data_IF_411191512320
#
_entry.id   IF_411191512320
#
_cell.length_a   1.000
_cell.length_b   1.000
_cell.length_c   1.000
_cell.angle_alpha   90.00
_cell.angle_beta   90.00
_cell.angle_gamma   90.00
#
_symmetry.space_group_name_H-M   'P 1'
#
loop_
_entity.id
_entity.type
_entity.pdbx_description
1 polymer ?
#
# COMPACT_ATOMS: atom_id res chain seq x y z
N UNK A 1 13.28 78.51 33.28
CA UNK A 1 13.77 77.91 32.86
C UNK A 1 13.60 76.26 33.38
N UNK A 2 12.72 75.28 32.88
CA UNK A 2 12.38 74.02 33.65
C UNK A 2 12.79 73.04 32.22
N UNK A 3 13.66 72.42 32.31
CA UNK A 3 14.36 71.25 31.48
C UNK A 3 13.48 69.79 32.30
N UNK A 4 12.99 69.41 31.33
CA UNK A 4 12.03 68.19 31.55
C UNK A 4 12.84 67.29 31.26
N UNK A 5 13.08 65.53 31.77
CA UNK A 5 14.57 65.07 31.63
C UNK A 5 12.96 63.82 31.18
N UNK A 6 13.61 63.19 29.85
CA UNK A 6 12.89 62.54 29.40
C UNK A 6 13.86 61.11 29.32
N UNK A 7 12.96 60.18 30.66
CA UNK A 7 13.48 58.63 30.74
C UNK A 7 13.06 58.07 29.69
N UNK A 8 14.22 57.69 28.20
CA UNK A 8 13.54 56.52 27.76
C UNK A 8 13.35 54.92 28.29
N UNK A 9 12.82 54.71 28.50
CA UNK A 9 13.00 52.71 29.39
C UNK A 9 12.56 52.25 28.01
N UNK A 10 13.89 51.22 27.45
CA UNK A 10 13.66 50.22 26.33
C UNK A 10 13.34 49.33 26.97
N UNK A 11 12.49 48.60 26.80
CA UNK A 11 11.84 47.60 27.31
C UNK A 11 12.46 46.33 26.35
N UNK A 12 13.30 45.64 26.15
CA UNK A 12 14.04 44.50 25.20
C UNK A 12 12.86 43.36 25.77
N UNK A 13 11.46 42.99 24.95
CA UNK A 13 11.02 42.05 24.97
C UNK A 13 12.18 40.37 24.47
N UNK A 14 12.63 39.84 25.43
CA UNK A 14 13.60 38.53 25.44
C UNK A 14 11.99 37.92 25.08
N UNK A 15 11.82 37.14 23.75
CA UNK A 15 10.60 36.60 23.74
C UNK A 15 11.03 34.75 23.91
N UNK A 16 11.22 34.80 25.02
CA UNK A 16 11.38 33.33 25.34
C UNK A 16 10.21 32.29 24.67
N UNK A 17 10.64 31.55 23.38
CA UNK A 17 9.90 30.69 22.31
C UNK A 17 9.91 29.53 23.20
N UNK A 18 8.98 28.88 24.56
CA UNK A 18 8.37 28.20 24.91
C UNK A 18 7.97 27.23 24.00
N UNK A 19 8.74 25.98 23.22
CA UNK A 19 8.63 24.83 23.01
C UNK A 19 6.95 24.08 23.34
N UNK A 20 6.03 24.24 22.61
CA UNK A 20 5.03 23.82 22.79
C UNK A 20 5.06 21.95 22.86
N UNK A 21 4.48 21.20 23.52
CA UNK A 21 5.01 20.12 23.29
C UNK A 21 3.64 19.25 23.95
N UNK A 22 2.92 18.35 22.80
CA UNK A 22 1.62 17.46 22.59
C UNK A 22 1.74 15.86 23.00
N UNK A 23 0.85 15.90 23.37
CA UNK A 23 1.39 14.03 23.34
C UNK A 23 0.27 13.70 22.41
N UNK A 24 0.65 12.42 21.80
CA UNK A 24 0.09 11.86 20.37
C UNK A 24 0.23 10.52 20.55
N UNK A 25 -1.21 9.52 20.43
CA UNK A 25 -1.32 8.19 20.47
C UNK A 25 -1.47 7.77 19.45
N UNK A 26 -0.29 7.24 18.54
CA UNK A 26 -0.54 6.33 17.25
C UNK A 26 -0.59 4.54 17.33
N UNK A 27 -1.04 4.47 18.51
CA UNK A 27 -0.35 2.63 18.71
C UNK A 27 -1.41 1.86 17.37
N UNK A 28 -2.56 2.73 17.42
CA UNK A 28 -3.89 1.55 16.47
C UNK A 28 -3.29 2.32 15.02
N UNK A 29 -2.41 3.23 15.17
CA UNK A 29 -1.91 3.83 13.49
C UNK A 29 -0.65 3.38 12.82
N UNK A 30 -0.22 2.46 13.49
CA UNK A 30 1.31 2.24 13.08
C UNK A 30 0.71 0.55 12.60
N UNK A 31 1.51 0.74 11.07
CA UNK A 31 0.96 -1.23 10.61
C UNK A 31 1.95 -1.26 10.58
N UNK A 32 2.30 -2.96 10.69
CA UNK A 32 3.60 -3.72 10.46
C UNK A 32 3.46 -4.12 9.19
N UNK A 33 4.17 -3.66 7.91
CA UNK A 33 3.50 -4.31 6.73
C UNK A 33 4.55 -6.03 7.20
N UNK A 34 3.85 -6.69 5.86
CA UNK A 34 4.49 -8.18 5.78
C UNK A 34 5.62 -8.22 5.05
N UNK A 35 6.18 -8.92 4.61
CA UNK A 35 6.98 -9.42 3.67
C UNK A 35 7.01 -10.85 3.28
N UNK A 36 7.78 -10.60 1.78
CA UNK A 36 7.54 -12.17 1.31
C UNK A 36 9.15 -12.38 0.32
N UNK A 37 9.86 -13.70 0.93
CA UNK A 37 10.70 -13.40 -0.06
C UNK A 37 10.65 -14.35 -1.40
N UNK A 38 10.95 -13.64 -2.19
CA UNK A 38 10.71 -14.15 -3.69
C UNK A 38 11.50 -15.07 -4.40
N UNK A 39 11.81 -16.10 -4.74
CA UNK A 39 12.89 -17.22 -5.12
C UNK A 39 13.27 -17.25 -6.34
N UNK A 40 13.99 -17.15 -6.80
CA UNK A 40 14.10 -17.42 -8.35
C UNK A 40 14.00 -18.47 -9.25
N UNK A 41 13.46 -18.90 -9.66
CA UNK A 41 13.20 -19.60 -10.72
C UNK A 41 14.29 -19.67 -12.07
N UNK A 42 14.69 -20.94 -12.50
CA UNK A 42 15.33 -21.00 -13.98
C UNK A 42 14.27 -22.21 -14.79
N UNK A 43 13.26 -22.60 -14.15
CA UNK A 43 11.91 -23.85 -14.67
C UNK A 43 11.53 -22.75 -15.49
N UNK A 44 10.89 -22.72 -16.23
CA UNK A 44 9.96 -22.28 -17.24
C UNK A 44 8.57 -22.33 -16.97
N UNK A 45 7.48 -20.96 -16.55
CA UNK A 45 6.72 -21.69 -16.29
C UNK A 45 5.22 -21.59 -17.38
N UNK A 46 4.65 -21.92 -17.60
CA UNK A 46 3.46 -21.83 -18.57
C UNK A 46 1.92 -21.34 -17.89
N UNK A 47 1.87 -20.07 -18.33
CA UNK A 47 0.58 -19.45 -17.64
C UNK A 47 -1.06 -19.74 -17.94
N UNK A 48 -1.50 -20.87 -17.57
CA UNK A 48 -2.27 -21.29 -17.79
C UNK A 48 -3.41 -21.14 -16.34
N UNK A 49 -2.83 -20.49 -15.47
CA UNK A 49 -4.09 -20.47 -14.19
C UNK A 49 -4.13 -21.43 -13.33
N UNK A 50 -3.09 -22.52 -13.78
CA UNK A 50 -2.39 -23.70 -12.79
C UNK A 50 -1.14 -23.48 -11.79
N UNK A 51 -1.33 -24.58 -10.78
CA UNK A 51 0.12 -24.77 -10.46
C UNK A 51 0.71 -25.89 -9.76
N UNK A 52 0.85 -26.50 -11.11
CA UNK A 52 1.00 -27.64 -11.40
C UNK A 52 2.80 -28.19 -11.81
N UNK A 53 2.91 -27.12 -12.10
CA UNK A 53 4.72 -27.51 -12.45
C UNK A 53 5.38 -27.52 -10.50
N UNK A 54 6.50 -28.17 -10.76
CA UNK A 54 7.35 -28.46 -9.82
C UNK A 54 7.80 -26.85 -8.86
N UNK A 55 8.53 -26.09 -9.58
CA UNK A 55 8.61 -24.70 -9.06
C UNK A 55 7.55 -24.25 -8.46
N UNK A 56 6.23 -24.49 -8.43
CA UNK A 56 5.24 -24.03 -7.64
C UNK A 56 5.17 -24.37 -6.38
N UNK A 57 5.35 -25.66 -6.25
CA UNK A 57 5.20 -26.54 -5.20
C UNK A 57 6.14 -26.27 -4.14
N UNK A 58 7.40 -25.95 -4.91
CA UNK A 58 8.48 -25.29 -3.84
C UNK A 58 8.19 -23.95 -3.30
N UNK A 59 7.62 -23.13 -4.25
CA UNK A 59 7.20 -21.65 -3.80
C UNK A 59 6.34 -21.85 -2.29
N UNK A 60 6.67 -21.04 -1.27
CA UNK A 60 5.50 -20.35 -0.31
C UNK A 60 4.90 -20.23 -0.47
N UNK A 61 3.65 -20.40 0.11
CA UNK A 61 2.39 -19.82 0.27
C UNK A 61 2.89 -18.43 1.60
N UNK A 62 1.64 -17.53 0.92
CA UNK A 62 1.93 -16.04 1.96
C UNK A 62 0.79 -16.66 3.00
N UNK A 63 0.72 -15.89 3.82
CA UNK A 63 -0.52 -15.68 4.78
C UNK A 63 -1.87 -15.59 3.73
N UNK A 64 -2.73 -16.27 4.58
CA UNK A 64 -4.29 -15.77 4.62
C UNK A 64 -4.48 -14.01 4.44
N UNK A 65 -5.60 -13.79 3.53
CA UNK A 65 -5.66 -12.67 3.46
C UNK A 65 -6.98 -12.19 4.22
N UNK A 66 -6.32 -10.98 4.88
CA UNK A 66 -7.57 -10.86 6.14
C UNK A 66 -8.35 -9.54 6.32
N UNK A 67 -9.18 -8.71 6.38
CA UNK A 67 -9.76 -7.81 6.44
C UNK A 67 -8.45 -6.16 6.33
N UNK A 68 -8.73 -5.49 5.32
CA UNK A 68 -8.20 -4.45 4.90
C UNK A 68 -7.69 -3.29 6.19
N UNK A 69 -8.39 -3.28 7.00
CA UNK A 69 -8.45 -3.11 8.23
C UNK A 69 -7.85 -3.71 9.44
N UNK A 70 -7.64 -4.73 8.82
CA UNK A 70 -6.68 -6.04 9.86
C UNK A 70 -7.57 -6.73 10.93
N UNK A 71 -8.43 -6.51 11.38
CA UNK A 71 -9.06 -6.92 12.55
C UNK A 71 -9.80 -7.97 12.57
N UNK A 72 -10.45 -8.15 11.11
CA UNK A 72 -11.84 -9.64 10.83
C UNK A 72 -10.78 -10.57 9.44
N UNK A 73 -11.07 -12.01 10.01
CA UNK A 73 -10.97 -12.86 8.89
C UNK A 73 -12.00 -12.83 7.92
N UNK A 74 -11.58 -12.81 6.90
CA UNK A 74 -12.26 -13.58 5.87
C UNK A 74 -13.48 -14.70 6.00
N UNK A 75 -14.46 -14.69 4.84
CA UNK A 75 -14.99 -15.68 4.99
C UNK A 75 -14.76 -17.25 4.12
N UNK A 76 -14.08 -16.20 2.81
CA UNK A 76 -13.61 -17.13 1.93
C UNK A 76 -11.75 -16.77 1.56
N UNK A 77 -11.15 -18.11 1.92
CA UNK A 77 -9.65 -17.98 1.72
C UNK A 77 -9.32 -17.18 0.78
N UNK A 78 -8.21 -16.27 0.72
CA UNK A 78 -7.53 -16.07 -0.10
C UNK A 78 -5.70 -15.88 -0.16
N UNK A 79 -5.14 -16.64 -0.94
CA UNK A 79 -3.70 -16.71 -0.72
C UNK A 79 -2.97 -16.25 -1.67
N UNK A 80 -1.62 -16.04 -1.79
CA UNK A 80 -0.72 -16.53 -2.87
C UNK A 80 0.70 -16.95 -2.81
N UNK A 81 1.58 -17.68 -3.85
CA UNK A 81 2.83 -17.54 -3.72
C UNK A 81 3.19 -16.78 -5.08
N UNK A 82 4.72 -16.96 -5.04
CA UNK A 82 5.41 -15.75 -5.70
C UNK A 82 6.65 -16.53 -6.15
N UNK A 83 7.23 -15.98 -7.44
CA UNK A 83 8.66 -16.55 -8.06
C UNK A 83 9.18 -15.34 -9.26
N UNK A 84 10.33 -15.31 -9.12
CA UNK A 84 10.99 -14.47 -10.36
C UNK A 84 11.85 -15.33 -11.15
N UNK A 85 11.84 -14.53 -12.50
CA UNK A 85 13.46 -14.96 -13.01
C UNK A 85 13.63 -13.78 -14.02
N UNK A 86 15.00 -13.63 -15.06
CA UNK A 86 15.07 -12.31 -15.48
C UNK A 86 14.30 -11.57 -15.99
N UNK A 87 12.68 -12.06 -16.63
CA UNK A 87 12.01 -11.64 -17.03
C UNK A 87 10.92 -11.12 -16.23
N UNK A 88 10.46 -11.79 -15.36
CA UNK A 88 9.36 -11.87 -14.81
C UNK A 88 9.11 -11.92 -13.46
N UNK A 89 7.69 -11.33 -12.93
CA UNK A 89 7.39 -11.35 -11.68
C UNK A 89 6.45 -12.62 -11.71
N UNK A 90 6.24 -13.95 -11.09
CA UNK A 90 4.91 -14.99 -11.54
C UNK A 90 4.72 -14.84 -10.02
N UNK A 91 2.92 -14.37 -10.04
CA UNK A 91 2.05 -14.15 -9.09
C UNK A 91 1.27 -15.50 -9.73
N UNK A 92 1.24 -16.35 -8.49
CA UNK A 92 -0.19 -17.81 -8.31
C UNK A 92 -1.56 -16.85 -7.38
N UNK A 93 -2.39 -16.87 -7.45
CA UNK A 93 -3.32 -16.49 -6.08
C UNK A 93 -4.35 -17.78 -6.50
N UNK A 94 -4.44 -18.08 -5.23
CA UNK A 94 -5.86 -19.25 -5.01
C UNK A 94 -6.90 -18.10 -4.23
N UNK A 95 -7.97 -18.11 -4.68
CA UNK A 95 -9.36 -17.71 -4.33
C UNK A 95 -10.25 -18.68 -3.69
N UNK A 96 -11.05 -19.22 -2.73
CA UNK A 96 -11.91 -19.86 -2.71
C UNK A 96 -13.32 -18.63 -2.79
N UNK A 97 -14.22 -19.68 -3.30
CA UNK A 97 -15.40 -19.07 -4.02
C UNK A 97 -16.30 -19.74 -4.06
N UNK A 98 -17.87 -19.60 -3.43
CA UNK A 98 -18.48 -20.49 -3.55
C UNK A 98 -19.53 -20.12 -4.35
N UNK A 99 -19.28 -18.49 -5.51
CA UNK A 99 -20.19 -18.29 -6.40
C UNK A 99 -18.97 -17.84 -7.35
N UNK A 100 -18.83 -18.15 -8.33
CA UNK A 100 -17.51 -17.87 -9.23
C UNK A 100 -18.98 -16.90 -10.00
N UNK A 101 -18.81 -15.51 -10.31
CA UNK A 101 -19.36 -14.27 -11.13
C UNK A 101 -18.50 -13.48 -11.56
N UNK A 102 -19.29 -13.13 -12.86
CA UNK A 102 -18.24 -11.82 -13.81
C UNK A 102 -19.04 -11.07 -15.29
N UNK A 103 -19.26 -10.17 -15.63
CA UNK A 103 -19.89 -10.41 -16.65
C UNK A 103 -18.83 -9.07 -17.01
N UNK A 104 -17.50 -8.16 -16.75
CA UNK A 104 -16.61 -7.20 -17.54
C UNK A 104 -16.18 -8.21 -18.23
N UNK A 105 -16.00 -7.98 -19.62
CA UNK A 105 -15.37 -8.90 -20.30
C UNK A 105 -13.99 -7.71 -21.50
N UNK A 106 -14.16 -6.45 -21.08
CA UNK A 106 -13.63 -5.68 -21.74
C UNK A 106 -12.51 -4.70 -21.17
N UNK A 107 -11.21 -5.75 -21.65
CA UNK A 107 -9.85 -4.67 -21.05
C UNK A 107 -9.82 -3.56 -21.21
N UNK A 108 -9.56 -2.81 -19.81
CA UNK A 108 -8.83 -1.17 -19.17
C UNK A 108 -10.60 -1.37 -18.93
N UNK A 109 -11.44 -2.15 -18.31
CA UNK A 109 -12.85 -1.17 -17.81
C UNK A 109 -12.62 -1.32 -16.38
N UNK A 110 -13.49 -0.69 -15.55
CA UNK A 110 -13.35 -0.79 -14.47
C UNK A 110 -13.61 -1.80 -13.50
N UNK A 111 -12.79 -2.69 -13.37
CA UNK A 111 -13.25 -4.36 -13.18
C UNK A 111 -13.70 -4.89 -11.84
N UNK A 112 -12.96 -3.78 -10.76
CA UNK A 112 -13.68 -3.85 -8.99
C UNK A 112 -15.12 -3.61 -9.00
N UNK A 113 -15.84 -3.65 -10.07
CA UNK A 113 -17.58 -4.22 -9.98
C UNK A 113 -17.85 -5.38 -10.24
N UNK A 114 -16.67 -6.42 -10.43
CA UNK A 114 -17.04 -7.97 -9.73
C UNK A 114 -15.99 -8.14 -8.44
N UNK A 115 -15.81 -9.62 -8.56
CA UNK A 115 -15.02 -9.77 -7.65
C UNK A 115 -13.68 -10.23 -8.38
N UNK A 116 -12.75 -9.80 -8.03
CA UNK A 116 -11.14 -9.37 -8.56
C UNK A 116 -10.21 -9.89 -7.89
N UNK A 117 -9.00 -9.86 -8.43
CA UNK A 117 -7.36 -9.92 -7.24
C UNK A 117 -6.88 -8.64 -8.33
N UNK A 118 -6.09 -8.01 -7.03
CA UNK A 118 -5.58 -7.20 -7.36
C UNK A 118 -3.82 -7.24 -7.18
N UNK A 119 -2.75 -6.81 -7.82
CA UNK A 119 -1.85 -6.79 -6.99
C UNK A 119 -1.41 -5.20 -7.43
N UNK A 120 -0.58 -4.64 -6.38
CA UNK A 120 -0.29 -3.30 -6.27
C UNK A 120 1.36 -3.53 -5.81
N UNK A 121 2.31 -2.68 -7.25
CA UNK A 121 3.42 -3.08 -6.84
C UNK A 121 4.30 -1.50 -7.20
N UNK A 122 5.66 -1.02 -5.82
CA UNK A 122 5.92 -0.36 -6.36
C UNK A 122 7.48 -0.87 -5.74
N UNK A 123 8.25 -0.69 -7.34
CA UNK A 123 9.88 -0.47 -6.93
C UNK A 123 10.71 0.75 -6.50
N UNK A 124 9.91 1.47 -5.84
CA UNK A 124 10.71 2.64 -5.46
C UNK A 124 10.92 2.35 -3.58
N UNK A 125 11.76 3.28 -3.09
CA UNK A 125 11.95 3.29 -2.17
C UNK A 125 11.01 4.42 -1.27
N UNK A 126 10.66 4.87 -1.89
CA UNK A 126 9.22 5.92 -1.26
C UNK A 126 7.85 5.59 -2.22
N UNK A 127 6.71 6.22 -1.32
CA UNK A 127 5.31 5.80 -1.71
C UNK A 127 4.90 6.03 -2.60
N UNK A 128 5.16 7.22 -3.83
CA UNK A 128 5.21 7.55 -5.26
C UNK A 128 5.62 6.66 -6.81
N UNK A 129 4.87 6.57 -7.82
CA UNK A 129 4.89 6.04 -8.94
C UNK A 129 5.27 4.56 -8.77
N UNK A 130 3.65 3.81 -8.84
CA UNK A 130 3.21 2.28 -8.71
C UNK A 130 2.09 2.01 -9.45
N UNK A 131 2.14 0.89 -9.95
CA UNK A 131 1.36 -0.30 -10.58
C UNK A 131 0.37 -0.45 -9.86
N UNK A 132 -0.61 -1.00 -10.85
CA UNK A 132 -1.81 -1.52 -10.20
C UNK A 132 -2.27 -2.66 -11.56
N UNK A 133 -2.56 -4.09 -10.92
CA UNK A 133 -3.26 -4.51 -12.05
C UNK A 133 -4.47 -5.38 -11.50
N UNK A 134 -5.42 -5.37 -11.84
CA UNK A 134 -6.25 -5.83 -11.86
C UNK A 134 -7.00 -7.28 -12.59
N UNK A 135 -7.75 -8.14 -11.81
CA UNK A 135 -8.06 -9.38 -12.75
C UNK A 135 -9.25 -10.22 -12.08
N UNK A 136 -10.13 -10.41 -13.10
CA UNK A 136 -11.66 -10.79 -12.57
C UNK A 136 -11.80 -12.63 -12.93
N UNK A 137 -12.90 -12.94 -12.49
CA UNK A 137 -12.49 -14.91 -12.88
C UNK A 137 -13.02 -15.09 -14.18
N UNK A 138 -13.03 -13.76 -15.56
CA UNK A 138 -13.13 -14.23 -16.68
C UNK A 138 -11.89 -13.56 -17.23
N UNK A 139 -10.62 -13.27 -16.45
CA UNK A 139 -9.42 -12.93 -17.23
C UNK A 139 -9.44 -11.84 -17.63
N UNK A 140 -10.37 -11.28 -17.89
CA UNK A 140 -10.38 -9.51 -17.74
C UNK A 140 -9.17 -9.01 -17.19
N UNK A 141 -8.56 -7.96 -18.02
CA UNK A 141 -7.51 -7.54 -16.60
C UNK A 141 -7.73 -5.72 -17.08
N UNK A 142 -7.12 -5.11 -16.15
CA UNK A 142 -7.07 -3.60 -16.02
C UNK A 142 -5.75 -3.27 -15.30
N UNK A 143 -5.17 -2.65 -15.96
CA UNK A 143 -3.66 -2.37 -15.35
C UNK A 143 -3.52 -0.56 -15.54
N UNK A 144 -3.12 0.03 -13.96
CA UNK A 144 -3.19 1.28 -14.30
C UNK A 144 -1.53 1.69 -13.26
N UNK A 145 -1.19 2.96 -13.45
CA UNK A 145 -0.63 3.58 -12.66
C UNK A 145 -1.10 4.80 -11.81
N UNK A 146 -0.30 5.13 -10.76
CA UNK A 146 -0.64 6.20 -9.87
C UNK A 146 1.07 6.73 -9.56
N UNK A 147 0.86 8.06 -10.48
CA UNK A 147 2.03 9.05 -9.76
C UNK A 147 2.69 9.22 -8.22
N UNK A 148 1.29 9.04 -7.62
CA UNK A 148 1.25 9.41 -6.01
C UNK A 148 -0.37 8.78 -5.56
N UNK A 149 -0.33 8.79 -3.96
CA UNK A 149 -1.53 8.26 -3.52
C UNK A 149 -2.96 9.61 -3.93
N UNK A 150 -3.96 8.77 -4.27
CA UNK A 150 -5.53 9.89 -4.01
C UNK A 150 -5.31 10.47 -3.28
N UNK A 151 -5.07 10.05 -2.17
CA UNK A 151 -5.04 10.73 -0.67
C UNK A 151 -4.31 12.75 -1.07
N UNK A 152 -3.49 12.60 -1.77
CA UNK A 152 -2.43 13.43 -2.32
C UNK A 152 -2.30 13.85 -3.23
N UNK A 153 -4.01 13.99 -3.73
CA UNK A 153 -4.13 14.60 -5.49
C UNK A 153 -3.53 13.16 -6.32
N UNK A 154 -3.19 12.42 -6.35
CA UNK A 154 -2.59 11.32 -7.37
C UNK A 154 -3.82 11.30 -8.30
N UNK A 155 -3.54 10.87 -9.69
CA UNK A 155 -4.56 10.41 -10.36
C UNK A 155 -4.07 8.97 -10.96
N UNK A 156 -5.27 8.05 -11.45
CA UNK A 156 -4.84 7.07 -11.88
C UNK A 156 -4.60 7.57 -13.78
N UNK A 157 -3.18 6.69 -14.53
CA UNK A 157 -3.30 7.13 -15.72
C UNK A 157 -4.04 5.32 -16.19
N UNK A 158 -5.08 5.77 -16.69
CA UNK A 158 -5.75 3.99 -17.53
C UNK A 158 -4.88 4.12 -19.18
N UNK A 159 -3.67 4.85 -19.04
CA UNK A 159 -3.20 4.40 -20.43
C UNK A 159 -1.87 3.60 -20.08
N UNK A 160 -1.52 3.65 -18.85
CA UNK A 160 -0.67 2.78 -18.60
C UNK A 160 -0.71 1.41 -18.84
N UNK A 161 -0.35 0.81 -20.15
CA UNK A 161 -0.66 -0.56 -20.36
C UNK A 161 1.05 -1.38 -19.85
N UNK A 162 0.98 -2.49 -19.27
CA UNK A 162 1.77 -3.37 -19.11
C UNK A 162 2.07 -4.35 -20.56
N UNK A 163 2.34 -4.03 -21.32
CA UNK A 163 2.98 -4.83 -22.98
C UNK A 163 3.47 -6.06 -22.12
N UNK A 164 3.69 -7.23 -22.80
CA UNK A 164 3.61 -8.31 -22.26
C UNK A 164 3.24 -9.15 -20.93
N UNK A 165 2.46 -8.40 -20.32
CA UNK A 165 2.07 -9.44 -19.67
C UNK A 165 0.78 -10.39 -20.26
N UNK A 166 1.23 -11.37 -19.25
CA UNK A 166 0.30 -12.95 -19.24
C UNK A 166 -0.48 -13.31 -18.24
N UNK A 167 -1.58 -13.60 -18.22
CA UNK A 167 -2.30 -14.16 -17.22
C UNK A 167 -3.44 -15.04 -17.71
N UNK A 168 -3.65 -15.97 -17.01
CA UNK A 168 -4.11 -16.69 -17.01
C UNK A 168 -5.39 -17.37 -15.75
N UNK A 169 -6.85 -17.27 -16.11
CA UNK A 169 -7.47 -17.88 -15.16
C UNK A 169 -7.84 -19.55 -15.00
N UNK A 170 -7.89 -20.34 -13.93
CA UNK A 170 -8.92 -21.57 -14.00
C UNK A 170 -9.57 -21.49 -12.66
N UNK A 171 -10.66 -22.30 -12.80
CA UNK A 171 -12.32 -22.19 -12.22
C UNK A 171 -12.00 -23.60 -11.74
N UNK A 172 -12.50 -23.88 -10.38
CA UNK A 172 -12.82 -24.88 -10.12
C UNK A 172 -14.24 -24.83 -9.35
N UNK A 173 -15.18 -25.57 -10.69
CA UNK A 173 -16.56 -24.74 -10.46
C UNK A 173 -17.20 -23.98 -11.62
N UNK A 174 -18.61 -23.79 -11.51
CA UNK A 174 -18.96 -23.05 -12.97
C UNK A 174 -18.99 -21.62 -13.11
N UNK A 175 -18.23 -20.98 -13.83
CA UNK A 175 -18.79 -19.72 -13.65
C UNK A 175 -20.32 -18.69 -14.50
N UNK A 176 -20.78 -17.92 -13.49
CA UNK A 176 -21.93 -17.50 -13.53
C UNK A 176 -23.48 -18.59 -13.52
N UNK A 177 -23.07 -19.70 -13.12
CA UNK A 177 -24.20 -20.69 -12.63
C UNK A 177 -24.62 -20.53 -11.33
N UNK A 178 -26.26 -20.28 -11.05
CA UNK A 178 -26.37 -19.68 -9.63
C UNK A 178 -27.26 -21.16 -9.62
N UNK A 179 -26.72 -21.76 -9.51
CA UNK A 179 -27.91 -23.40 -8.72
C UNK A 179 -26.73 -24.79 -8.33
N UNK A 180 -25.51 -23.95 -8.15
CA UNK A 180 -24.18 -24.91 -7.97
C UNK A 180 -23.86 -23.99 -6.91
N UNK A 181 -22.67 -24.81 -5.96
CA UNK A 181 -21.71 -24.11 -5.39
C UNK A 181 -20.32 -24.21 -5.74
N UNK A 182 -19.37 -23.37 -6.27
CA UNK A 182 -18.65 -23.33 -6.19
C UNK A 182 -17.40 -23.62 -5.29
N UNK A 183 -16.37 -24.01 -5.54
CA UNK A 183 -14.66 -24.13 -4.58
C UNK A 183 -13.66 -22.92 -4.81
N UNK A 184 -12.89 -22.91 -5.67
CA UNK A 184 -12.25 -21.44 -6.25
C UNK A 184 -12.38 -20.95 -7.72
N UNK A 185 -11.53 -20.04 -7.56
CA UNK A 185 -10.60 -20.33 -8.94
C UNK A 185 -9.05 -19.56 -8.83
N UNK A 186 -8.17 -19.57 -9.82
CA UNK A 186 -7.10 -19.38 -9.47
C UNK A 186 -6.61 -18.51 -10.25
N UNK A 187 -5.76 -17.74 -10.30
CA UNK A 187 -5.09 -16.59 -11.52
C UNK A 187 -3.35 -16.71 -11.29
N UNK A 188 -3.00 -16.66 -12.52
CA UNK A 188 -1.73 -16.94 -12.47
C UNK A 188 -1.14 -15.81 -13.50
N UNK A 189 0.00 -14.97 -13.29
CA UNK A 189 0.16 -14.09 -14.15
C UNK A 189 1.71 -14.25 -14.17
N UNK A 190 2.14 -13.88 -15.25
CA UNK A 190 3.66 -13.33 -15.14
C UNK A 190 3.96 -11.88 -15.74
N UNK A 191 4.68 -11.01 -14.81
CA UNK A 191 4.70 -9.50 -14.70
C UNK A 191 5.82 -9.26 -15.31
N UNK A 192 5.71 -8.47 -16.59
CA UNK A 192 7.14 -7.95 -16.75
C UNK A 192 8.03 -7.03 -15.95
N UNK A 193 9.08 -7.57 -15.63
CA UNK A 193 10.17 -7.10 -14.09
C UNK A 193 10.62 -5.50 -15.10
N UNK A 194 10.92 -5.46 -16.11
CA UNK A 194 11.18 -3.98 -16.97
C UNK A 194 10.15 -3.11 -16.93
N UNK A 195 9.17 -3.48 -17.13
CA UNK A 195 8.33 -2.75 -17.50
C UNK A 195 7.79 -2.11 -15.62
N UNK A 196 7.72 -2.77 -14.73
CA UNK A 196 7.39 -2.27 -13.42
C UNK A 196 8.81 -1.91 -13.51
N UNK A 197 10.15 -2.18 -13.49
CA UNK A 197 11.14 -1.38 -13.25
C UNK A 197 11.32 0.42 -13.64
N UNK A 198 10.47 0.46 -15.20
CA UNK A 198 10.09 1.38 -15.34
C UNK A 198 9.54 3.03 -14.53
N UNK A 199 8.85 2.28 -13.74
CA UNK A 199 8.51 2.96 -12.63
C UNK A 199 9.21 3.75 -11.92
N UNK A 200 10.31 3.19 -11.15
CA UNK A 200 11.63 3.99 -10.58
C UNK A 200 11.84 5.15 -10.89
N UNK A 201 11.98 6.08 -9.82
CA UNK A 201 12.33 7.26 -9.71
C UNK A 201 13.81 8.08 -9.09
N UNK A 202 14.80 8.44 -9.57
CA UNK A 202 14.94 8.32 -11.07
C UNK A 202 14.62 6.99 -11.85
N UNK A 203 14.80 7.33 -13.28
CA UNK A 203 14.54 5.98 -14.01
C UNK A 203 15.66 5.27 -13.58
N UNK A 204 15.21 3.86 -13.75
CA UNK A 204 16.35 2.81 -13.78
C UNK A 204 15.72 1.81 -14.80
N UNK A 205 16.63 1.29 -15.27
CA UNK A 205 16.11 0.19 -16.22
C UNK A 205 17.00 -1.39 -16.02
N UNK A 206 17.44 -1.14 -14.98
CA UNK A 206 17.98 -2.26 -14.12
C UNK A 206 16.98 -3.50 -13.51
N UNK A 207 17.10 -4.70 -13.92
CA UNK A 207 16.01 -5.69 -13.41
C UNK A 207 16.33 -5.77 -12.01
N UNK A 208 15.57 -6.69 -11.07
CA UNK A 208 15.64 -6.75 -9.66
C UNK A 208 17.17 -7.86 -9.48
N UNK A 209 17.55 -7.38 -8.56
CA UNK A 209 18.91 -8.36 -8.36
C UNK A 209 18.76 -8.92 -6.77
N UNK A 210 18.90 -9.71 -6.57
CA UNK A 210 18.97 -11.06 -5.09
C UNK A 210 19.63 -9.30 -4.09
N UNK A 211 18.66 -9.16 -3.31
CA UNK A 211 18.42 -8.23 -2.03
C UNK A 211 17.77 -7.39 -2.45
N UNK A 212 17.34 -6.84 -3.60
CA UNK A 212 16.55 -5.65 -3.67
C UNK A 212 14.95 -6.12 -3.17
N UNK A 213 14.42 -4.99 -2.54
CA UNK A 213 13.29 -4.80 -1.97
C UNK A 213 12.42 -3.45 -2.59
N UNK A 214 11.46 -4.70 -3.23
CA UNK A 214 9.81 -3.57 -3.85
C UNK A 214 9.03 -3.69 -2.57
N UNK A 215 7.70 -2.72 -2.99
CA UNK A 215 6.67 -2.75 -2.03
C UNK A 215 5.91 -3.56 -3.05
N UNK A 216 4.60 -4.20 -2.19
CA UNK A 216 3.60 -5.10 -3.19
C UNK A 216 2.72 -5.14 -2.06
N UNK A 217 1.56 -5.25 -2.56
CA UNK A 217 0.94 -6.12 -1.98
C UNK A 217 -0.91 -6.58 -2.74
N UNK A 218 -1.52 -7.35 -2.07
CA UNK A 218 -2.09 -7.86 -2.70
C UNK A 218 -3.74 -7.77 -2.22
N UNK A 219 -4.86 -7.86 -3.21
CA UNK A 219 -6.04 -7.35 -2.57
C UNK A 219 -7.22 -8.60 -2.98
N UNK A 220 -8.49 -8.80 -2.86
CA UNK A 220 -9.59 -9.69 -3.22
C UNK A 220 -10.43 -8.29 -3.03
N UNK A 221 -11.25 -7.65 -4.22
CA UNK A 221 -12.63 -7.09 -4.29
C UNK A 221 -13.52 -7.97 -4.48
N UNK A 222 -14.57 -8.19 -2.65
CA UNK A 222 -15.42 -9.25 -3.03
C UNK A 222 -17.30 -8.42 -2.55
N UNK A 223 -17.82 -8.71 -3.36
CA UNK A 223 -19.02 -8.24 -3.00
C UNK A 223 -20.43 -9.27 -2.80
N UNK A 224 -20.94 -8.65 -1.50
CA UNK A 224 -22.05 -9.78 -1.44
C UNK A 224 -23.21 -9.33 -3.00
N UNK A 225 -23.68 -10.85 -3.05
CA UNK A 225 -24.43 -10.67 -4.43
C UNK A 225 -26.45 -10.87 -4.20
N UNK A 226 -26.93 -10.21 -5.54
CA UNK A 226 -28.12 -11.29 -5.25
C UNK A 226 -28.69 -11.60 -6.61
N UNK A 227 -29.90 -12.26 -7.11
CA UNK A 227 -30.01 -13.04 -7.96
C UNK A 227 -31.20 -12.52 -8.77
N UNK A 228 -31.21 -11.69 -10.30
CA UNK A 228 -32.30 -11.55 -11.12
C UNK A 228 -32.67 -12.42 -12.04
N UNK A 229 -32.91 -13.03 -11.67
CA UNK A 229 -33.35 -14.41 -13.05
C UNK A 229 -32.08 -15.13 -13.43
N UNK A 230 -31.94 -15.53 -12.17
CA UNK A 230 -30.44 -16.44 -11.87
C UNK A 230 -29.22 -15.42 -12.39
N UNK A 231 -29.27 -14.26 -12.92
CA UNK A 231 -28.60 -13.69 -12.73
C UNK A 231 -27.84 -12.88 -11.61
N UNK A 232 -26.28 -13.31 -11.76
CA UNK A 232 -25.96 -12.02 -10.84
C UNK A 232 -25.40 -11.02 -10.41
N UNK A 233 -25.89 -9.92 -9.42
CA UNK A 233 -26.20 -8.88 -9.30
C UNK A 233 -25.15 -8.35 -7.69
N UNK A 234 -24.50 -7.32 -8.13
CA UNK A 234 -24.07 -6.78 -7.03
C UNK A 234 -25.66 -6.00 -5.89
N UNK A 235 -25.03 -6.86 -4.56
CA UNK A 235 -26.87 -7.00 -3.64
C UNK A 235 -26.86 -5.28 -3.49
N UNK A 236 -28.24 -5.01 -3.43
CA UNK A 236 -28.83 -3.90 -3.01
C UNK A 236 -29.64 -3.68 -1.67
N UNK A 237 -29.60 -2.90 -1.19
CA UNK A 237 -30.46 -2.53 0.12
C UNK A 237 -31.09 -0.93 0.03
N UNK A 238 -32.29 -0.75 -0.11
CA UNK A 238 -32.93 0.59 -0.47
C UNK A 238 -32.59 1.42 -1.49
N UNK A 239 -32.61 0.76 -2.53
CA UNK A 239 -31.46 1.22 -4.09
C UNK A 239 -30.03 1.68 -3.90
N UNK A 240 -29.22 0.98 -2.62
CA UNK A 240 -27.96 1.44 -2.68
C UNK A 240 -27.22 -0.09 -2.79
N UNK A 241 -25.92 0.02 -3.12
CA UNK A 241 -24.95 -0.62 -3.57
C UNK A 241 -24.80 -1.23 -2.33
N UNK A 242 -24.69 -2.75 -1.38
CA UNK A 242 -23.62 -2.84 0.09
C UNK A 242 -22.15 -2.52 -0.24
N UNK A 243 -21.54 -1.93 0.66
CA UNK A 243 -19.95 -1.52 0.35
C UNK A 243 -19.59 -3.02 0.10
N UNK A 244 -18.31 -2.78 -0.80
CA UNK A 244 -17.35 -4.58 -1.25
C UNK A 244 -16.42 -4.47 -0.15
N UNK A 245 -16.24 -6.17 0.07
CA UNK A 245 -15.07 -6.34 0.85
C UNK A 245 -13.64 -5.92 0.48
N UNK A 246 -13.01 -5.76 1.25
CA UNK A 246 -11.74 -5.85 0.72
C UNK A 246 -10.75 -6.33 1.49
N UNK A 247 -10.05 -7.57 0.90
CA UNK A 247 -9.31 -8.74 1.46
C UNK A 247 -7.86 -8.65 1.43
N UNK A 248 -7.26 -8.03 1.52
CA UNK A 248 -5.72 -8.16 1.43
C UNK A 248 -4.37 -8.41 2.65
N UNK A 249 -3.51 -9.05 1.80
CA UNK A 249 -2.58 -9.78 2.49
C UNK A 249 -1.52 -9.08 3.32
N UNK A 250 -1.29 -7.88 3.32
CA UNK A 250 -0.63 -6.97 4.26
C UNK A 250 -2.21 -5.85 4.67
N UNK A 251 -2.64 -5.65 5.67
CA UNK A 251 -3.43 -4.68 6.37
C UNK A 251 -3.31 -3.49 6.07
N UNK A 252 -4.12 -2.53 5.83
CA UNK A 252 -3.70 -0.76 5.54
C UNK A 252 -4.30 -0.03 7.32
N UNK A 253 -5.12 -0.43 7.78
CA UNK A 253 -5.55 0.16 9.01
C UNK A 253 -6.31 0.77 8.09
N UNK A 254 -7.14 1.19 7.03
CA UNK A 254 -8.22 1.71 6.97
C UNK A 254 -8.63 1.32 5.59
N UNK A 255 -9.96 1.54 4.91
CA UNK A 255 -10.21 0.93 3.91
C UNK A 255 -9.76 2.02 2.63
N UNK A 256 -8.53 1.94 2.19
CA UNK A 256 -7.82 2.37 1.70
C UNK A 256 -6.52 2.05 0.88
N UNK A 257 -6.39 0.83 -0.48
CA UNK A 257 -5.73 -0.06 -0.74
C UNK A 257 -4.59 1.07 -1.27
N UNK A 258 -4.68 2.48 -1.64
CA UNK A 258 -3.14 3.28 -2.10
C UNK A 258 -3.17 4.16 -0.80
N UNK A 259 -2.29 3.36 0.30
CA UNK A 259 -1.44 3.60 0.79
C UNK A 259 0.00 2.69 0.95
N UNK A 260 0.38 3.04 0.15
CA UNK A 260 1.53 2.26 -0.36
C UNK A 260 2.80 2.43 0.97
N UNK A 261 2.96 3.16 1.90
CA UNK A 261 3.85 3.03 3.17
C UNK A 261 3.26 1.68 3.81
N UNK A 262 2.17 1.08 3.60
CA UNK A 262 1.27 -0.09 4.53
C UNK A 262 1.72 -1.05 3.72
N UNK A 263 2.00 -0.99 2.58
CA UNK A 263 2.33 -2.81 1.65
C UNK A 263 3.50 -3.23 2.04
N UNK A 264 2.85 -4.74 1.57
CA UNK A 264 4.34 -5.32 2.04
C UNK A 264 5.86 -5.23 1.57
N UNK A 265 6.73 -5.81 1.88
CA UNK A 265 8.08 -6.40 1.51
C UNK A 265 8.00 -7.30 0.52
N UNK A 266 8.11 -6.91 -0.67
CA UNK A 266 8.99 -8.04 -1.56
C UNK A 266 10.18 -8.33 -2.01
N UNK A 267 11.14 -8.99 -1.12
CA UNK A 267 12.22 -8.89 -0.94
C UNK A 267 12.68 -10.26 -2.51
N UNK A 268 13.82 -9.83 -3.36
CA UNK A 268 13.87 -10.70 -4.49
C UNK A 268 15.02 -11.75 -4.09
N UNK A 269 15.17 -12.59 -4.47
CA UNK A 269 16.47 -13.55 -3.70
C UNK A 269 16.58 -14.72 -4.82
N UNK A 270 17.75 -14.90 -4.93
CA UNK A 270 18.43 -16.10 -5.64
C UNK A 270 18.94 -17.36 -4.75
N UNK A 271 19.28 -17.06 -3.62
CA UNK A 271 19.56 -18.41 -2.69
C UNK A 271 18.45 -18.13 -1.47
N UNK A 272 18.93 -18.76 -0.04
CA UNK A 272 17.89 -18.68 0.79
C UNK A 272 18.32 -17.81 1.34
N UNK A 273 18.04 -16.36 1.45
CA UNK A 273 18.01 -15.09 1.75
C UNK A 273 17.10 -14.74 2.99
N UNK A 274 17.82 -14.78 4.31
CA UNK A 274 16.84 -14.33 5.43
C UNK A 274 16.65 -12.46 5.27
N UNK A 275 16.19 -12.54 5.05
CA UNK A 275 15.11 -10.94 5.33
C UNK A 275 15.30 -10.35 6.40
N UNK A 276 16.44 -9.54 6.71
CA UNK A 276 16.25 -8.76 8.39
C UNK A 276 15.41 -7.53 8.10
N UNK A 277 14.64 -7.11 8.66
CA UNK A 277 13.95 -5.97 8.82
C UNK A 277 14.84 -4.61 8.96
N UNK A 278 15.00 -4.03 8.45
CA UNK A 278 15.58 -2.40 8.49
C UNK A 278 15.34 -1.98 9.90
N UNK A 279 16.35 -1.16 10.66
CA UNK A 279 15.95 -0.73 11.74
C UNK A 279 15.41 0.65 11.60
N UNK A 280 15.42 1.03 10.03
CA UNK A 280 15.26 2.25 9.48
C UNK A 280 13.79 2.02 9.57
N UNK A 281 13.36 1.10 9.49
CA UNK A 281 11.25 1.47 9.20
C UNK A 281 10.30 1.39 10.44
N UNK A 282 10.67 0.75 10.95
CA UNK A 282 10.23 1.78 12.29
C UNK A 282 9.86 3.31 12.88
N UNK A 283 10.87 3.89 12.60
CA UNK A 283 10.68 5.36 12.56
C UNK A 283 10.26 6.06 11.29
N UNK A 284 10.39 5.45 9.97
CA UNK A 284 9.19 6.05 8.77
C UNK A 284 8.03 5.35 9.57
N UNK A 285 7.51 4.44 9.52
CA UNK A 285 5.96 4.28 9.96
C UNK A 285 5.45 5.25 10.64
N UNK A 286 6.37 5.56 11.80
CA UNK A 286 6.19 6.58 12.95
C UNK A 286 5.72 7.96 12.18
N UNK A 287 6.40 8.08 10.97
CA UNK A 287 6.32 9.77 10.30
C UNK A 287 5.13 9.53 9.29
N UNK A 288 5.01 8.43 8.78
CA UNK A 288 3.82 8.51 8.42
C UNK A 288 2.68 8.01 8.76
N UNK A 289 2.26 7.51 10.05
CA UNK A 289 1.63 7.71 10.93
C UNK A 289 1.07 9.49 11.48
N UNK A 290 2.31 9.82 12.06
CA UNK A 290 2.34 11.34 12.05
C UNK A 290 1.50 12.28 10.99
N UNK A 291 1.95 11.69 9.68
CA UNK A 291 1.66 12.78 8.57
C UNK A 291 0.21 12.72 8.56
N UNK A 292 -0.08 11.41 8.74
CA UNK A 292 -1.55 11.40 8.56
C UNK A 292 -2.33 12.02 9.29
N UNK A 293 -2.24 11.88 10.51
CA UNK A 293 -2.53 12.86 11.40
C UNK A 293 -2.50 14.49 11.67
N UNK A 294 -1.65 14.45 10.74
CA UNK A 294 -1.35 15.90 10.75
C UNK A 294 -2.55 16.55 9.11
N UNK A 295 -2.07 15.58 8.32
CA UNK A 295 -2.78 16.17 6.82
C UNK A 295 -4.18 16.21 6.72
N UNK A 296 -4.81 14.89 7.28
CA UNK A 296 -6.03 14.41 7.04
C UNK A 296 -6.80 13.79 8.83
N UNK A 297 -5.89 13.76 9.96
CA UNK A 297 -6.98 13.31 11.12
C UNK A 297 -7.13 14.34 12.08
N UNK A 298 -6.66 14.04 13.01
CA UNK A 298 -7.08 14.82 14.41
C UNK A 298 -5.73 16.33 14.74
N UNK A 299 -4.71 16.06 14.14
CA UNK A 299 -3.57 17.04 14.25
C UNK A 299 -3.65 18.23 12.87
N UNK A 300 -4.11 17.91 12.39
CA UNK A 300 -4.77 18.93 11.38
C UNK A 300 -5.20 20.47 12.06
N UNK A 301 -5.19 20.65 12.79
CA UNK A 301 -5.24 21.98 13.49
C UNK A 301 -3.55 22.26 13.30
N UNK A 302 -3.04 21.62 13.60
CA UNK A 302 -1.51 22.33 13.53
C UNK A 302 -1.01 22.92 12.22
N UNK A 303 -1.69 22.91 10.90
CA UNK A 303 -1.43 23.24 9.81
C UNK A 303 -1.76 24.64 9.75
N UNK A 304 -2.80 25.27 10.57
CA UNK A 304 -3.43 26.40 10.94
C UNK A 304 -2.47 27.22 11.90
N UNK A 305 -1.44 27.17 12.03
CA UNK A 305 -0.39 27.75 12.67
C UNK A 305 0.65 28.72 12.43
N UNK A 306 1.11 29.77 12.97
CA UNK A 306 2.22 30.48 12.45
C UNK A 306 2.71 30.03 11.52
N UNK A 307 4.09 30.15 10.30
CA UNK A 307 5.51 30.03 10.26
C UNK A 307 5.79 29.90 10.93
N UNK A 308 7.30 28.63 11.28
CA UNK A 308 8.02 29.09 12.43
C UNK A 308 7.13 28.33 14.10
N UNK A 309 6.60 28.37 14.13
CA UNK A 309 5.91 27.28 15.01
C UNK A 309 6.52 25.71 15.16
N UNK A 310 7.19 25.83 16.35
CA UNK A 310 8.07 24.50 16.76
C UNK A 310 6.91 23.71 17.53
N UNK A 311 6.39 22.91 17.34
CA UNK A 311 6.15 21.46 18.33
C UNK A 311 6.83 20.46 18.59
N UNK A 312 7.14 20.00 20.14
CA UNK A 312 7.64 18.82 20.02
C UNK A 312 6.38 17.72 20.61
N UNK A 313 6.72 16.95 19.91
CA UNK A 313 5.76 15.02 19.86
C UNK A 313 6.04 14.43 20.49
N UNK A 314 5.59 14.13 22.11
CA UNK A 314 5.47 12.82 23.04
C UNK A 314 4.92 12.13 22.20
N UNK A 315 5.17 10.45 22.08
CA UNK A 315 4.08 9.60 21.40
C UNK A 315 3.90 8.63 23.53
N UNK A 316 2.27 8.06 23.51
CA UNK A 316 2.04 7.68 24.58
C UNK A 316 2.84 6.65 24.60
N UNK A 317 2.74 5.30 23.60
CA UNK A 317 3.45 4.47 23.75
C UNK A 317 5.16 4.73 24.66
N UNK A 318 5.15 4.24 25.11
CA UNK A 318 6.30 4.71 26.13
C UNK A 318 7.95 4.48 25.43
N UNK A 319 8.56 4.43 24.29
CA UNK A 319 9.56 4.55 23.63
C UNK A 319 10.43 5.78 23.87
N UNK A 320 10.87 5.94 24.94
CA UNK A 320 11.67 7.06 25.83
C UNK A 320 12.89 7.34 25.30
N UNK A 321 13.07 6.49 23.47
CA UNK A 321 14.05 6.85 22.47
C UNK A 321 13.47 7.55 21.68
N UNK A 322 13.01 7.75 21.39
CA UNK A 322 11.68 8.76 19.88
C UNK A 322 11.40 9.58 20.09
N UNK A 323 12.02 11.41 19.16
CA UNK A 323 12.29 12.60 19.53
C UNK A 323 11.53 12.65 18.18
N UNK A 324 10.09 12.97 18.25
CA UNK A 324 9.42 13.47 17.52
C UNK A 324 9.03 15.38 17.45
N UNK A 325 9.32 15.50 16.13
CA UNK A 325 9.36 17.34 16.05
C UNK A 325 8.04 17.71 14.54
N UNK A 326 7.16 18.34 14.80
CA UNK A 326 6.55 19.59 13.78
C UNK A 326 6.80 20.56 13.66
N UNK A 327 7.62 21.44 12.85
CA UNK A 327 7.66 22.51 12.45
C UNK A 327 6.70 23.49 10.91
N UNK A 328 5.83 24.52 11.52
CA UNK A 328 5.37 24.53 10.53
C UNK A 328 6.10 25.47 9.70
N UNK A 329 6.13 25.69 8.47
CA UNK A 329 7.18 26.22 7.49
C UNK A 329 5.98 27.37 6.63
N UNK A 330 6.54 28.58 5.68
CA UNK A 330 5.94 28.90 4.76
C UNK A 330 4.81 27.99 3.81
N UNK A 331 5.61 26.45 3.25
CA UNK A 331 5.41 25.92 2.29
C UNK A 331 4.46 24.98 2.81
N UNK A 332 4.53 24.75 4.13
CA UNK A 332 3.55 23.29 4.96
C UNK A 332 4.03 23.60 5.78
N UNK A 333 4.11 22.32 6.38
CA UNK A 333 5.15 21.75 7.53
C UNK A 333 6.08 20.77 7.18
N UNK A 334 6.97 20.23 8.30
CA UNK A 334 8.16 19.34 8.37
C UNK A 334 7.57 18.48 9.75
N UNK A 335 7.25 16.83 9.42
CA UNK A 335 7.76 16.08 11.17
C UNK A 335 8.88 16.09 11.07
N UNK A 336 9.66 15.93 11.91
CA UNK A 336 11.12 14.94 11.86
C UNK A 336 10.84 13.89 13.03
N UNK A 337 11.74 12.90 12.96
CA UNK A 337 12.13 11.61 14.00
C UNK A 337 13.72 11.79 13.83
N UNK A 338 14.30 11.47 15.11
CA UNK A 338 15.16 10.97 15.85
C UNK A 338 15.13 9.78 16.20
N UNK A 339 15.79 8.66 16.51
CA UNK A 339 16.04 6.87 17.26
C UNK A 339 17.67 7.09 16.85
N UNK A 340 17.84 7.64 18.43
CA UNK A 340 19.65 7.26 18.25
C UNK A 340 19.93 7.97 17.53
N UNK A 341 21.07 7.44 16.20
CA UNK A 341 21.52 7.94 15.27
C UNK A 341 20.67 8.05 13.53
N UNK A 342 19.27 7.67 13.78
CA UNK A 342 18.39 7.54 12.75
C UNK A 342 17.65 8.54 12.77
N UNK A 343 17.80 9.60 11.12
CA UNK A 343 17.31 10.75 11.69
C UNK A 343 16.81 10.51 10.40
N UNK A 344 14.82 11.02 10.38
CA UNK A 344 14.53 11.58 8.94
C UNK A 344 13.52 12.17 8.78
N UNK A 345 13.18 12.90 8.33
CA UNK A 345 11.91 14.16 8.23
C UNK A 345 11.10 13.36 6.99
N UNK A 346 9.74 13.88 7.11
CA UNK A 346 8.63 13.94 6.00
C UNK A 346 7.90 15.51 5.90
N UNK A 347 7.94 16.41 4.43
CA UNK A 347 6.95 17.45 4.24
C UNK A 347 5.80 16.84 3.89
N UNK A 348 5.10 18.17 3.86
CA UNK A 348 3.49 17.79 3.28
C UNK A 348 3.14 17.69 2.37
N UNK A 349 4.53 16.94 1.59
CA UNK A 349 4.21 16.61 0.00
C UNK A 349 4.14 14.82 0.51
N UNK A 350 4.44 14.16 1.66
CA UNK A 350 4.78 13.21 2.08
C UNK A 350 5.91 11.98 1.93
N UNK A 351 6.85 13.16 1.32
CA UNK A 351 8.60 12.39 0.70
C UNK A 351 9.10 12.36 1.95
N UNK A 352 9.35 11.14 2.60
CA UNK A 352 10.50 10.96 3.79
C UNK A 352 12.08 11.32 2.83
N UNK A 353 12.71 12.23 3.89
CA UNK A 353 14.47 12.34 3.73
C UNK A 353 15.00 12.28 4.67
N UNK A 354 16.02 11.69 4.47
CA UNK A 354 17.38 11.26 5.07
C UNK A 354 17.52 12.62 5.99
N UNK A 355 17.69 12.71 7.31
CA UNK A 355 18.90 13.94 7.95
C UNK A 355 19.92 13.72 7.89
N UNK A 356 20.90 13.91 7.25
CA UNK A 356 22.70 13.76 7.37
C UNK A 356 22.43 14.39 9.06
#
# INVERSE_FOLDING_TARGET
>A
MRIYFLLILSLLLFGCQTSQTIEVDLSEKIVTPKHYVVSKTLDSILIDGMDNENVWKQAKYSDDFIDIEGVKTPNQKTNVKLLWDENYLYVFAKLYENHIWGDITKRDAVIFYNNDFEVFINPNNHVFSYGEIEINALGTVWDLYLNRPYRLKGKADNSWNIEELKSAVNINGTINNSNDIDNFWTVEMAIPLNKISQLKQPLDYDHPKSGDVWRINFSRVNWDYELNNGKYLRKKINDKYLPEYNWVWSQQGTINMHLPENWGYLVFSENNYEYLKPKEETPKHILYALFREVSFGNLKYLKKLNTNTFIKIKLKDNNKKVSCNFLKTDKGFTLSIKDGNIKFSIDETGKIKNKL
#
